data_IF_174019634295
#
_entry.id   IF_174019634295
#
_cell.length_a   1.000
_cell.length_b   1.000
_cell.length_c   1.000
_cell.angle_alpha   90.00
_cell.angle_beta   90.00
_cell.angle_gamma   90.00
#
_symmetry.space_group_name_H-M   'P 1'
#
loop_
_entity.id
_entity.type
_entity.pdbx_description
1 polymer ?
#
# COMPACT_ATOMS: atom_id res chain seq x y z
N UNK A 1 22.70 6.59 23.10
CA UNK A 1 22.48 6.09 21.93
C UNK A 1 21.91 6.14 20.71
N UNK A 2 22.97 6.39 20.10
CA UNK A 2 22.80 6.91 18.75
C UNK A 2 21.59 6.82 17.83
N UNK A 3 20.69 7.58 17.84
CA UNK A 3 19.24 7.14 17.58
C UNK A 3 19.75 7.46 15.41
N UNK A 4 19.97 6.09 15.17
CA UNK A 4 19.81 5.84 13.88
C UNK A 4 18.89 6.22 12.68
N UNK A 5 18.66 7.38 12.61
CA UNK A 5 17.61 7.99 12.22
C UNK A 5 18.04 7.69 10.38
N UNK A 6 16.83 6.94 9.96
CA UNK A 6 16.97 6.43 8.17
C UNK A 6 17.35 7.26 7.87
N UNK A 7 18.44 6.83 6.68
CA UNK A 7 19.40 7.67 5.65
C UNK A 7 17.72 8.09 4.80
N UNK A 8 17.55 9.77 4.46
CA UNK A 8 16.75 9.90 3.43
C UNK A 8 17.45 10.04 2.10
N UNK A 9 17.07 9.72 1.06
CA UNK A 9 17.36 10.09 -0.66
C UNK A 9 16.14 10.87 -1.22
N UNK A 10 16.85 11.95 -1.64
CA UNK A 10 16.10 13.01 -2.18
C UNK A 10 15.18 12.38 -3.53
N UNK A 11 14.27 12.46 -3.93
CA UNK A 11 13.60 11.62 -5.19
C UNK A 11 12.80 13.39 -5.63
N UNK A 12 13.27 12.93 -6.97
CA UNK A 12 12.51 14.39 -8.37
C UNK A 12 11.71 13.48 -8.61
N UNK A 13 10.57 14.20 -9.10
CA UNK A 13 9.31 13.97 -10.06
C UNK A 13 9.15 14.94 -10.73
N UNK A 14 8.50 14.59 -11.70
CA UNK A 14 7.98 15.98 -12.70
C UNK A 14 6.45 15.53 -13.00
N UNK A 15 5.72 16.48 -12.87
CA UNK A 15 4.29 16.52 -12.31
C UNK A 15 3.36 17.87 -13.67
N UNK A 16 2.00 17.43 -14.05
CA UNK A 16 1.50 18.70 -14.95
C UNK A 16 1.29 19.56 -13.47
N UNK A 17 0.60 20.96 -13.94
CA UNK A 17 0.11 21.91 -13.27
C UNK A 17 -0.80 21.51 -12.47
N UNK A 18 -1.62 21.36 -13.49
CA UNK A 18 -3.08 20.57 -12.70
C UNK A 18 -2.89 19.43 -11.89
N UNK A 19 -2.29 18.65 -11.72
CA UNK A 19 -1.93 17.26 -10.70
C UNK A 19 -1.17 18.36 -9.91
N UNK A 20 -0.31 19.03 -9.83
CA UNK A 20 0.19 19.97 -9.09
C UNK A 20 -0.61 20.75 -8.19
N UNK A 21 -1.47 21.27 -8.64
CA UNK A 21 -2.40 22.15 -7.67
C UNK A 21 -3.42 21.45 -7.10
N UNK A 22 -3.82 20.24 -7.79
CA UNK A 22 -5.00 18.92 -6.61
C UNK A 22 -3.88 19.07 -5.50
N UNK A 23 -2.94 18.49 -5.74
CA UNK A 23 -1.62 18.40 -4.50
C UNK A 23 -1.70 19.34 -3.79
N UNK A 24 -1.57 20.53 -4.12
CA UNK A 24 -1.85 21.62 -3.14
C UNK A 24 -2.81 21.86 -2.19
N UNK A 25 -3.99 21.90 -2.70
CA UNK A 25 -5.48 21.72 -2.30
C UNK A 25 -5.36 20.98 -1.36
N UNK A 26 -5.15 19.99 -1.52
CA UNK A 26 -4.94 18.37 -0.86
C UNK A 26 -4.28 18.72 0.46
N UNK A 27 -2.78 19.23 0.43
CA UNK A 27 -1.98 19.38 1.09
C UNK A 27 -2.60 20.60 2.53
N UNK A 28 -3.43 21.32 1.70
CA UNK A 28 -3.27 22.63 2.62
C UNK A 28 -4.98 22.72 2.98
N UNK A 29 -5.88 21.75 2.73
CA UNK A 29 -7.24 21.05 3.62
C UNK A 29 -6.76 19.94 4.69
N UNK A 30 -5.82 18.65 4.54
CA UNK A 30 -5.47 17.79 5.29
C UNK A 30 -4.35 17.93 6.55
N UNK A 31 -4.07 19.12 6.19
CA UNK A 31 -2.80 20.14 7.18
C UNK A 31 -1.44 19.12 7.47
N UNK A 32 -1.39 18.44 5.88
CA UNK A 32 0.38 17.91 5.70
C UNK A 32 1.33 19.16 5.72
N UNK A 33 2.84 18.61 6.39
CA UNK A 33 4.15 19.61 6.05
C UNK A 33 4.54 19.59 4.63
N UNK A 34 3.76 19.73 3.97
CA UNK A 34 3.97 19.97 2.37
C UNK A 34 3.94 19.12 1.52
N UNK A 35 3.89 19.11 0.26
CA UNK A 35 4.01 18.09 -0.61
C UNK A 35 4.99 16.72 -0.61
N UNK A 36 5.86 16.97 -0.17
CA UNK A 36 6.52 15.57 0.24
C UNK A 36 6.42 14.72 1.25
N UNK A 37 5.79 15.46 2.83
CA UNK A 37 5.02 14.52 3.31
C UNK A 37 3.52 14.43 2.77
N UNK A 38 2.83 14.83 2.28
CA UNK A 38 1.99 14.38 1.40
C UNK A 38 2.57 12.86 0.15
N UNK A 39 3.24 13.39 -0.38
CA UNK A 39 3.50 12.06 -1.19
C UNK A 39 4.22 10.90 -0.46
N UNK A 40 4.93 10.98 0.46
CA UNK A 40 5.39 9.72 1.51
C UNK A 40 4.39 9.51 2.21
N UNK A 41 3.28 9.94 2.43
CA UNK A 41 1.74 9.23 2.82
C UNK A 41 1.25 8.35 1.79
N UNK A 42 1.13 9.07 0.51
CA UNK A 42 0.41 8.21 -0.65
C UNK A 42 1.51 7.07 -0.73
N UNK A 43 2.52 7.09 -0.91
CA UNK A 43 3.49 6.03 -1.47
C UNK A 43 3.50 4.86 -0.37
N UNK A 44 3.62 5.19 0.96
CA UNK A 44 3.24 4.05 1.94
C UNK A 44 2.11 3.64 2.19
N UNK A 45 0.82 4.15 1.53
CA UNK A 45 -0.56 3.49 1.99
C UNK A 45 -0.46 2.41 0.83
N UNK A 46 -0.27 3.14 -0.71
CA UNK A 46 0.03 2.06 -1.91
C UNK A 46 0.72 0.74 -1.26
N UNK A 47 1.82 0.88 -0.63
CA UNK A 47 2.69 -0.47 -0.60
C UNK A 47 1.95 -1.54 0.93
N UNK A 48 1.30 -0.27 1.64
CA UNK A 48 0.70 -1.32 2.64
C UNK A 48 -1.05 -1.99 2.03
N UNK A 49 -1.71 -1.17 1.40
CA UNK A 49 -2.89 -1.65 0.86
C UNK A 49 -2.14 -2.80 -0.42
N UNK A 50 -0.89 -2.97 -0.85
CA UNK A 50 -0.81 -3.85 -1.69
C UNK A 50 0.02 -5.17 -0.88
N UNK A 51 0.26 -4.97 0.09
CA UNK A 51 0.53 -5.86 1.06
C UNK A 51 -0.88 -6.65 1.99
N UNK A 52 -1.40 -5.82 2.20
CA UNK A 52 -2.99 -6.33 2.26
C UNK A 52 -3.52 -7.00 1.44
N UNK A 53 -4.05 -6.54 0.38
CA UNK A 53 -4.74 -7.60 -0.74
C UNK A 53 -3.98 -8.55 -1.34
N UNK A 54 -2.14 -8.97 -1.11
CA UNK A 54 -1.50 -10.09 -1.37
C UNK A 54 -2.56 -10.86 -0.24
N UNK A 55 -1.89 -10.72 1.06
CA UNK A 55 -2.94 -11.23 2.29
C UNK A 55 -4.06 -12.15 1.91
N UNK A 56 -4.88 -11.31 1.51
CA UNK A 56 -6.30 -11.68 1.34
C UNK A 56 -5.93 -12.67 0.41
N UNK A 57 -5.73 -12.23 -0.95
CA UNK A 57 -5.41 -13.52 -2.21
C UNK A 57 -4.65 -14.82 -1.55
N UNK A 58 -3.41 -14.97 -0.56
CA UNK A 58 -3.59 -16.08 -0.45
C UNK A 58 -4.14 -16.85 0.32
N UNK A 59 -4.75 -15.90 1.46
CA UNK A 59 -5.83 -16.66 2.06
C UNK A 59 -6.82 -17.07 1.72
N UNK A 60 -7.59 -16.58 0.78
CA UNK A 60 -8.48 -16.80 -0.66
C UNK A 60 -7.83 -18.76 -0.96
N UNK A 61 -6.47 -18.29 -1.66
CA UNK A 61 -6.37 -19.63 -2.32
C UNK A 61 -6.07 -20.49 -0.82
N UNK A 62 -5.76 -20.19 0.17
CA UNK A 62 -5.49 -21.48 0.84
C UNK A 62 -7.32 -22.33 1.29
N UNK A 63 -8.22 -21.23 1.37
CA UNK A 63 -9.46 -21.71 1.54
C UNK A 63 -9.75 -22.69 0.60
N UNK A 64 -9.44 -22.14 -0.93
CA UNK A 64 -9.88 -22.76 -2.04
C UNK A 64 -9.46 -24.10 -1.72
N UNK A 65 -8.00 -24.09 -1.76
CA UNK A 65 -7.24 -25.39 -1.49
C UNK A 65 -7.76 -26.56 -0.59
N UNK A 66 -8.10 -26.07 0.40
CA UNK A 66 -9.30 -26.68 1.58
C UNK A 66 -10.23 -27.23 1.26
N UNK A 67 -11.10 -26.85 0.50
CA UNK A 67 -12.39 -27.00 0.02
C UNK A 67 -12.59 -27.91 -0.96
N UNK A 68 -10.92 -28.05 -1.86
CA UNK A 68 -11.07 -29.12 -2.95
C UNK A 68 -10.82 -30.36 -2.10
N UNK A 69 -9.57 -30.31 -0.87
CA UNK A 69 -8.68 -31.55 -0.59
C UNK A 69 -10.33 -32.34 0.32
N UNK A 70 -11.09 -31.21 0.82
CA UNK A 70 -12.36 -32.03 1.88
C UNK A 70 -13.75 -32.52 0.89
N UNK A 71 -13.56 -31.60 -0.65
CA UNK A 71 -14.54 -32.80 -1.64
C UNK A 71 -14.17 -33.97 -2.05
N UNK A 72 -12.79 -33.74 -2.21
CA UNK A 72 -12.54 -35.55 -3.11
C UNK A 72 -12.63 -36.46 -1.57
N UNK A 73 -12.33 -36.06 -0.72
CA UNK A 73 -12.05 -36.90 0.66
C UNK A 73 -13.69 -37.59 0.92
N UNK A 74 -14.49 -37.05 0.96
CA UNK A 74 -15.80 -37.10 0.50
C UNK A 74 -16.60 -37.82 0.03
N UNK A 75 -15.60 -38.05 -1.97
CA UNK A 75 -16.09 -39.05 -2.81
C UNK A 75 -15.62 -40.21 -2.62
N UNK A 76 -14.73 -40.69 -1.81
CA UNK A 76 -14.21 -42.02 -1.55
C UNK A 76 -15.09 -42.97 -0.74
N UNK A 77 -16.07 -42.96 0.39
CA UNK A 77 -17.50 -43.31 0.45
C UNK A 77 -18.71 -43.97 -0.15
#
# INVERSE_FOLDING_TARGET
MASRTPRKYAVKASVTKEFLDQIDDEVSESGFNGRGDFSHYCMRRYFEDKKHYKSVQDEITLLTIKESQRSEDRTED
#
